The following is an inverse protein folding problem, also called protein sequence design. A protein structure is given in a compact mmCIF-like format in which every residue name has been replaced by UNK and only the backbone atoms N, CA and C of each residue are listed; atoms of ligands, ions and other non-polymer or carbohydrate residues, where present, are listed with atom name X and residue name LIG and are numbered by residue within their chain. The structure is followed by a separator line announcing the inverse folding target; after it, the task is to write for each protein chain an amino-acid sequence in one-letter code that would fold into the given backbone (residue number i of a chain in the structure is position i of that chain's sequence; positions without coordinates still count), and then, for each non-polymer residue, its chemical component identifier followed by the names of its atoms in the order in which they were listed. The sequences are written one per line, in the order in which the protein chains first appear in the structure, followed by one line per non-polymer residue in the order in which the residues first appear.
data_IF_247160093099
#
_entry.id   IF_247160093099
#
_cell.length_a   1.000
_cell.length_b   1.000
_cell.length_c   1.000
_cell.angle_alpha   90.00
_cell.angle_beta   90.00
_cell.angle_gamma   90.00
#
_symmetry.space_group_name_H-M   'P 1'
#
loop_
_entity.id
_entity.type
_entity.pdbx_description
1 polymer ?
#
# COMPACT_ATOMS: atom_id res chain seq x y z
N UNK A 1 2.07 -24.84 -23.36
CA UNK A 1 2.69 -24.25 -22.05
C UNK A 1 1.35 -23.27 -22.28
N UNK A 2 0.81 -23.01 -20.54
CA UNK A 2 0.25 -21.69 -20.36
C UNK A 2 0.85 -20.26 -20.80
N UNK A 3 0.10 -19.50 -21.48
CA UNK A 3 0.67 -17.95 -21.62
C UNK A 3 0.74 -17.42 -20.57
N UNK A 4 2.22 -16.51 -20.23
CA UNK A 4 2.52 -16.28 -19.29
C UNK A 4 1.58 -14.82 -19.52
N UNK A 5 0.75 -14.08 -17.94
CA UNK A 5 0.05 -13.12 -18.37
C UNK A 5 0.24 -12.18 -17.62
N UNK A 6 1.41 -11.47 -18.55
CA UNK A 6 2.57 -10.51 -18.11
C UNK A 6 0.91 -9.30 -17.64
N UNK A 7 1.04 -8.61 -15.96
CA UNK A 7 -0.05 -7.54 -15.77
C UNK A 7 0.42 -6.48 -16.78
N UNK A 8 -0.86 -6.04 -17.90
CA UNK A 8 -0.94 -4.98 -18.55
C UNK A 8 -0.83 -3.96 -17.06
N UNK A 9 -0.25 -3.16 -16.69
CA UNK A 9 -0.22 -1.97 -15.95
C UNK A 9 0.35 -0.98 -16.96
N UNK A 10 -0.95 -0.92 -17.70
CA UNK A 10 -0.88 0.73 -18.48
C UNK A 10 -0.39 1.61 -18.01
N UNK A 11 1.17 1.82 -17.80
CA UNK A 11 1.83 2.90 -17.10
C UNK A 11 1.68 4.37 -17.22
N UNK A 12 0.35 4.52 -18.52
CA UNK A 12 -0.49 5.88 -18.55
C UNK A 12 -1.69 6.23 -18.05
N UNK A 13 -2.34 5.69 -17.30
CA UNK A 13 -3.50 5.18 -16.97
C UNK A 13 -3.42 5.57 -15.12
N UNK A 14 -2.75 5.00 -14.91
CA UNK A 14 -2.27 5.11 -13.78
C UNK A 14 -1.47 6.39 -12.84
N UNK A 15 -1.36 7.17 -13.59
CA UNK A 15 0.13 8.13 -13.28
C UNK A 15 -0.69 9.53 -12.74
N UNK A 16 -2.78 9.23 -12.52
CA UNK A 16 -3.64 10.31 -12.38
C UNK A 16 -3.90 10.14 -11.28
N UNK A 17 -3.34 10.97 -10.25
CA UNK A 17 -4.50 11.62 -9.27
C UNK A 17 -3.78 11.38 -7.24
N UNK A 18 -3.92 10.08 -6.90
CA UNK A 18 -4.03 9.97 -6.07
C UNK A 18 -2.86 8.62 -5.38
N UNK A 19 -1.23 9.00 -4.49
CA UNK A 19 -0.62 7.49 -3.76
C UNK A 19 -1.21 8.07 -2.32
N UNK A 20 -0.91 6.95 -1.68
CA UNK A 20 -0.58 6.67 -0.30
C UNK A 20 0.97 6.02 -0.10
N UNK A 21 1.72 7.33 0.37
CA UNK A 21 2.74 6.85 1.21
C UNK A 21 2.54 6.49 2.49
N UNK A 22 3.14 5.63 3.24
CA UNK A 22 3.68 5.08 4.27
C UNK A 22 5.24 5.32 5.04
N UNK A 23 5.27 5.86 5.76
CA UNK A 23 6.45 5.98 6.63
C UNK A 23 6.58 5.82 7.86
N UNK A 24 7.44 4.45 8.02
CA UNK A 24 7.42 4.04 9.49
C UNK A 24 8.87 3.94 10.08
N UNK A 25 8.54 4.15 11.33
CA UNK A 25 10.24 3.87 11.59
C UNK A 25 10.62 2.61 11.96
N UNK A 26 11.94 2.30 11.29
CA UNK A 26 12.47 0.84 11.32
C UNK A 26 13.64 0.60 12.69
N UNK A 27 14.80 0.51 12.09
CA UNK A 27 15.75 0.05 13.38
C UNK A 27 16.17 1.35 14.24
N UNK A 28 16.40 1.79 15.32
CA UNK A 28 17.28 2.79 15.80
C UNK A 28 16.13 3.64 16.94
N UNK A 29 15.06 2.88 17.25
CA UNK A 29 14.00 3.18 18.65
C UNK A 29 13.72 4.58 18.34
N UNK A 30 13.86 5.95 19.58
CA UNK A 30 13.69 6.73 19.15
C UNK A 30 14.07 8.10 18.13
N UNK A 31 15.22 7.34 17.75
CA UNK A 31 16.20 8.14 16.62
C UNK A 31 15.88 8.07 15.57
N UNK A 32 15.22 6.76 15.13
CA UNK A 32 14.01 6.33 13.60
C UNK A 32 12.76 7.23 13.51
N UNK A 33 12.10 7.17 14.99
CA UNK A 33 11.24 7.62 14.97
C UNK A 33 11.25 9.73 14.49
N UNK A 34 12.00 10.07 14.80
CA UNK A 34 12.67 11.37 14.18
C UNK A 34 12.87 11.40 13.32
N UNK A 35 13.85 10.30 12.70
CA UNK A 35 14.35 10.27 11.26
C UNK A 35 13.01 10.54 9.87
N UNK A 36 12.00 9.31 10.85
CA UNK A 36 10.54 9.40 10.01
C UNK A 36 9.69 10.50 9.85
N UNK A 37 9.65 11.77 11.39
CA UNK A 37 9.48 12.99 10.89
C UNK A 37 9.98 13.87 9.86
N UNK A 38 11.38 13.55 10.05
CA UNK A 38 12.52 14.50 9.25
C UNK A 38 11.97 13.99 7.36
N UNK A 39 11.95 12.90 7.18
CA UNK A 39 11.37 12.14 5.86
C UNK A 39 9.68 12.59 5.59
N UNK A 40 9.00 12.90 6.36
CA UNK A 40 7.71 13.23 6.33
C UNK A 40 7.78 14.41 5.89
N UNK A 41 8.42 15.47 6.72
CA UNK A 41 8.64 17.14 6.37
C UNK A 41 9.28 16.67 4.85
N UNK A 42 10.30 16.64 4.27
CA UNK A 42 11.00 16.40 3.43
C UNK A 42 9.86 16.14 2.31
N UNK A 43 8.97 14.78 2.10
CA UNK A 43 8.21 15.01 1.19
C UNK A 43 6.65 15.44 1.47
N UNK A 44 6.76 16.34 3.07
CA UNK A 44 5.78 17.28 2.44
C UNK A 44 6.07 19.05 1.38
N UNK A 45 7.25 19.30 1.51
CA UNK A 45 8.48 20.54 1.13
C UNK A 45 8.11 19.87 -0.37
N UNK A 46 8.66 18.77 -0.74
CA UNK A 46 8.74 18.37 -2.61
C UNK A 46 7.06 18.34 -3.02
N UNK A 47 6.28 17.80 -1.80
CA UNK A 47 4.65 18.09 -2.74
C UNK A 47 4.45 19.39 -2.52
N UNK A 48 4.54 20.26 -1.81
CA UNK A 48 4.19 22.09 -2.05
C UNK A 48 5.05 22.76 -3.34
N UNK A 49 6.46 22.03 -3.63
CA UNK A 49 6.86 22.37 -5.03
C UNK A 49 6.67 21.92 -6.30
N UNK A 50 5.81 20.91 -5.98
CA UNK A 50 4.99 20.50 -6.91
C UNK A 50 3.57 20.63 -7.11
N UNK A 51 2.94 21.55 -6.04
CA UNK A 51 1.69 21.71 -6.19
C UNK A 51 1.04 20.71 -6.15
N UNK A 52 1.38 19.43 -5.35
CA UNK A 52 0.57 18.44 -5.12
C UNK A 52 -0.02 18.89 -3.44
N UNK A 53 -1.20 18.27 -3.61
CA UNK A 53 -1.88 18.30 -1.80
C UNK A 53 -1.51 16.87 -1.03
N UNK A 54 -1.40 17.59 0.22
CA UNK A 54 -1.15 16.02 1.06
C UNK A 54 -2.16 16.22 1.78
N UNK A 55 -2.52 14.72 2.19
CA UNK A 55 -3.81 14.70 3.02
C UNK A 55 -3.38 13.69 3.73
N UNK A 56 -3.21 14.35 5.10
CA UNK A 56 -2.81 13.00 6.16
C UNK A 56 -4.16 12.26 6.57
N UNK A 57 -3.86 10.85 6.97
CA UNK A 57 -4.70 9.63 7.20
C UNK A 57 -4.73 9.24 8.31
N UNK A 58 -3.48 8.83 8.78
CA UNK A 58 -2.96 8.29 9.90
C UNK A 58 -2.05 9.06 10.84
N UNK A 59 -1.51 9.11 11.55
CA UNK A 59 -0.07 9.52 12.59
C UNK A 59 -0.30 8.88 13.73
N UNK A 60 0.85 8.19 14.04
CA UNK A 60 1.21 7.44 15.29
C UNK A 60 2.44 8.44 16.08
N UNK A 61 2.31 9.30 16.40
CA UNK A 61 3.48 9.85 17.47
C UNK A 61 4.28 9.20 18.57
N UNK A 62 5.10 9.57 18.85
CA UNK A 62 6.18 9.12 19.97
C UNK A 62 6.41 10.21 21.31
N UNK A 63 6.61 10.02 22.73
CA UNK A 63 6.61 10.62 23.43
C UNK A 63 7.29 11.83 23.14
N UNK A 64 8.78 11.83 22.44
CA UNK A 64 9.83 12.64 21.86
C UNK A 64 9.64 13.35 20.80
N UNK A 65 7.98 13.18 20.05
CA UNK A 65 7.34 14.39 19.04
C UNK A 65 8.12 13.66 17.80
N UNK A 66 8.77 12.26 17.71
CA UNK A 66 8.85 11.73 16.07
C UNK A 66 7.65 10.97 15.87
N UNK A 67 7.75 10.18 14.86
CA UNK A 67 6.36 9.29 13.99
C UNK A 67 7.40 8.02 14.37
N UNK A 68 6.39 7.37 14.90
CA UNK A 68 6.14 5.54 14.71
C UNK A 68 5.69 5.56 13.00
N UNK A 69 4.75 6.00 12.97
CA UNK A 69 3.90 5.45 11.70
C UNK A 69 3.22 6.67 11.18
N UNK A 70 3.23 7.12 9.83
CA UNK A 70 2.51 8.09 9.22
C UNK A 70 1.45 7.34 7.93
N UNK A 71 0.81 7.73 7.67
CA UNK A 71 0.25 7.64 6.19
C UNK A 71 -0.85 8.54 5.71
N UNK A 72 -0.23 9.03 4.63
CA UNK A 72 -0.68 10.20 3.92
C UNK A 72 -0.95 9.83 2.54
N UNK A 73 -1.77 10.73 1.86
CA UNK A 73 -2.57 10.67 0.70
C UNK A 73 -1.77 12.12 -0.10
N UNK A 74 -1.10 11.48 -1.34
CA UNK A 74 -0.24 12.47 -2.30
C UNK A 74 -1.72 12.67 -3.18
N UNK A 75 -2.02 14.13 -4.05
CA UNK A 75 -2.94 14.38 -4.63
C UNK A 75 -2.33 15.57 -5.94
N UNK A 76 -2.35 14.94 -7.11
CA UNK A 76 -1.17 15.26 -8.11
C UNK A 76 -1.11 15.16 -9.37
N UNK A 77 0.02 15.28 -10.10
CA UNK A 77 0.00 14.98 -11.65
C UNK A 77 1.56 14.33 -11.15
N UNK A 78 1.45 12.89 -12.03
CA UNK A 78 3.01 12.65 -12.63
C UNK A 78 3.25 12.15 -11.09
N UNK A 79 2.66 11.85 -9.84
CA UNK A 79 3.10 11.72 -8.51
C UNK A 79 3.93 10.19 -8.26
N UNK A 80 3.46 8.91 -8.76
CA UNK A 80 3.54 7.83 -9.40
C UNK A 80 5.29 7.61 -9.42
N UNK A 81 5.19 8.55 -10.87
CA UNK A 81 6.50 8.25 -12.35
C UNK A 81 7.34 9.24 -11.35
N UNK A 82 7.34 9.70 -10.09
CA UNK A 82 8.87 10.72 -9.42
C UNK A 82 8.44 9.86 -7.97
N UNK A 83 7.88 9.12 -7.20
CA UNK A 83 8.13 8.83 -5.98
C UNK A 83 8.06 7.46 -5.88
N UNK A 84 7.57 6.46 -7.26
CA UNK A 84 7.84 4.87 -7.06
C UNK A 84 9.50 4.99 -6.79
N UNK A 85 10.64 5.56 -6.75
CA UNK A 85 11.72 5.35 -6.21
C UNK A 85 11.98 5.67 -5.20
N UNK A 86 11.22 6.19 -4.38
CA UNK A 86 11.36 6.15 -3.22
C UNK A 86 10.85 5.25 -1.81
N UNK A 87 10.26 4.33 -2.50
CA UNK A 87 10.05 2.91 -1.53
C UNK A 87 11.13 2.40 -1.27
N UNK A 88 11.01 2.12 -0.15
CA UNK A 88 12.75 1.18 0.27
C UNK A 88 12.61 1.83 2.05
N UNK A 89 14.30 1.12 2.25
CA UNK A 89 14.91 1.35 3.36
C UNK A 89 15.76 2.40 3.22
N UNK A 90 15.56 3.72 3.89
CA UNK A 90 16.00 5.13 3.94
C UNK A 90 16.81 4.94 5.47
N UNK A 91 18.36 4.85 4.97
CA UNK A 91 19.33 5.37 6.72
C UNK A 91 19.57 5.98 6.96
N UNK A 92 19.53 6.94 8.38
CA UNK A 92 20.46 8.13 8.47
C UNK A 92 21.59 8.02 9.58
N UNK A 93 22.80 8.59 9.52
CA UNK A 93 23.95 8.42 10.17
C UNK A 93 24.13 10.07 10.88
N UNK A 94 23.68 9.93 12.21
CA UNK A 94 23.72 11.15 12.78
C UNK A 94 24.31 11.05 14.17
N UNK A 95 24.48 12.18 15.19
CA UNK A 95 24.74 12.40 16.69
C UNK A 95 22.78 12.17 16.85
N UNK A 96 22.03 11.58 17.48
CA UNK A 96 20.65 11.65 18.27
C UNK A 96 20.76 12.96 18.97
N UNK A 97 19.45 13.92 19.40
CA UNK A 97 19.52 14.48 20.31
C UNK A 97 18.88 14.03 21.33
N UNK A 98 18.76 12.45 21.47
CA UNK A 98 18.84 11.85 22.97
C UNK A 98 20.29 11.50 23.26
N UNK A 99 21.56 11.88 22.66
CA UNK A 99 22.27 11.24 22.66
C UNK A 99 23.58 12.20 23.31
N UNK A 100 24.00 11.87 24.92
CA UNK A 100 24.60 13.03 25.60
C UNK A 100 26.09 12.93 25.50
N UNK A 101 26.38 11.33 24.72
CA UNK A 101 28.69 11.26 24.40
C UNK A 101 28.24 11.51 22.96
N UNK A 102 27.94 12.46 21.92
CA UNK A 102 27.66 12.47 20.75
C UNK A 102 28.33 11.46 19.84
N UNK A 103 28.39 10.05 20.17
CA UNK A 103 28.23 9.26 19.24
C UNK A 103 27.07 8.71 18.00
N UNK A 104 27.74 9.21 17.11
CA UNK A 104 27.05 8.83 15.39
C UNK A 104 26.68 7.30 15.75
N UNK A 105 24.66 7.45 15.56
CA UNK A 105 23.80 6.42 15.80
C UNK A 105 23.48 6.66 13.86
N UNK A 106 23.18 4.84 14.04
CA UNK A 106 22.63 4.63 12.49
C UNK A 106 21.52 4.10 12.71
N UNK A 107 20.60 5.00 11.93
CA UNK A 107 18.92 4.36 12.11
C UNK A 107 18.39 4.33 10.73
N UNK A 108 17.08 3.71 10.71
CA UNK A 108 16.36 3.32 9.79
C UNK A 108 14.78 3.76 9.48
N UNK A 109 14.27 4.24 8.12
CA UNK A 109 12.76 4.48 8.40
C UNK A 109 12.75 3.94 6.91
N UNK A 110 11.21 3.10 7.07
CA UNK A 110 11.07 2.41 6.14
C UNK A 110 10.22 3.57 5.13
N UNK A 111 10.01 3.61 3.99
CA UNK A 111 8.95 3.93 3.01
C UNK A 111 8.52 3.21 2.27
N UNK A 112 7.02 3.46 2.01
CA UNK A 112 5.81 2.44 1.00
C UNK A 112 5.56 3.55 0.33
N UNK A 113 5.04 3.04 -0.91
CA UNK A 113 4.53 3.73 -2.46
C UNK A 113 3.59 2.74 -2.29
N UNK A 114 2.36 3.20 -2.26
CA UNK A 114 1.02 2.35 -2.71
C UNK A 114 -0.37 3.05 -3.28
N UNK A 115 -0.78 2.51 -4.17
CA UNK A 115 -2.17 3.16 -4.80
C UNK A 115 -2.96 2.75 -3.54
N UNK A 116 -4.28 3.90 -4.21
CA UNK A 116 -5.19 4.07 -3.39
C UNK A 116 -5.84 3.09 -3.22
N UNK A 117 -6.12 2.49 -2.25
CA UNK A 117 -7.28 1.49 -2.06
C UNK A 117 -8.58 2.34 -3.13
N UNK A 118 -8.94 1.23 -3.66
CA UNK A 118 -10.55 1.86 -4.54
C UNK A 118 -11.32 1.38 -3.55
N UNK A 119 -12.79 2.39 -3.68
CA UNK A 119 -13.86 1.60 -3.25
C UNK A 119 -14.67 0.51 -4.10
N UNK A 120 -15.02 -0.67 -2.80
CA UNK A 120 -15.65 -1.92 -3.63
C UNK A 120 -16.81 -1.87 -4.05
N UNK A 121 -17.57 -1.55 -4.70
CA UNK A 121 -18.66 -1.53 -5.36
C UNK A 121 -18.73 -3.64 -5.80
N UNK A 122 -20.03 -3.92 -4.99
CA UNK A 122 -20.14 -5.18 -5.48
C UNK A 122 -21.71 -5.83 -6.27
N UNK A 123 -21.26 -5.87 -7.73
CA UNK A 123 -22.66 -5.77 -8.86
C UNK A 123 -22.72 -7.17 -8.18
N UNK A 124 -23.73 -8.27 -8.00
CA UNK A 124 -23.87 -9.69 -8.20
C UNK A 124 -24.64 -10.02 -9.96
N UNK A 125 -24.17 -10.30 -10.53
CA UNK A 125 -25.09 -10.40 -11.61
C UNK A 125 -25.65 -12.20 -11.33
N UNK A 126 -27.26 -11.75 -12.02
CA UNK A 126 -27.77 -13.17 -11.88
C UNK A 126 -27.25 -14.68 -12.36
N UNK A 127 -25.94 -14.46 -13.51
CA UNK A 127 -25.64 -15.79 -13.82
C UNK A 127 -24.92 -16.44 -13.06
N UNK A 128 -23.86 -15.16 -12.20
CA UNK A 128 -23.16 -15.56 -11.38
C UNK A 128 -23.46 -16.68 -9.74
N UNK A 129 -25.12 -16.60 -9.56
CA UNK A 129 -25.84 -16.85 -8.76
C UNK A 129 -26.34 -18.42 -9.12
N UNK A 130 -26.63 -19.40 -8.36
CA UNK A 130 -27.30 -20.76 -8.30
C UNK A 130 -28.16 -20.26 -6.71
N UNK A 131 -29.42 -20.61 -7.41
CA UNK A 131 -30.31 -20.34 -6.53
C UNK A 131 -31.03 -21.86 -6.09
N UNK A 132 -31.16 -22.12 -4.88
CA UNK A 132 -31.67 -23.81 -4.90
C UNK A 132 -32.34 -23.43 -3.09
N UNK A 133 -34.19 -24.26 -3.74
CA UNK A 133 -35.19 -24.01 -2.83
C UNK A 133 -34.59 -25.38 -1.90
N UNK A 134 -35.14 -25.36 -0.84
CA UNK A 134 -35.43 -26.79 0.03
C UNK A 134 -36.12 -26.71 1.10
N UNK A 135 -35.93 -27.74 1.86
CA UNK A 135 -37.44 -27.77 3.03
C UNK A 135 -36.81 -27.25 4.05
N UNK A 136 -36.99 -26.68 5.30
CA UNK A 136 -36.36 -25.78 5.93
C UNK A 136 -36.22 -27.11 7.17
N UNK A 137 -35.18 -27.21 7.65
CA UNK A 137 -34.88 -27.94 8.87
C UNK A 137 -34.74 -27.53 10.14
N UNK A 138 -35.70 -28.09 10.70
CA UNK A 138 -36.01 -27.67 12.36
C UNK A 138 -37.29 -28.38 13.44
N UNK A 139 -37.33 -27.80 14.49
CA UNK A 139 -38.34 -28.47 14.98
C UNK A 139 -39.68 -27.66 15.09
N UNK A 140 -40.69 -28.22 14.10
CA UNK A 140 -41.90 -27.65 13.41
C UNK A 140 -43.02 -28.22 13.05
N UNK A 141 -43.77 -27.59 12.98
CA UNK A 141 -45.53 -28.83 12.54
C UNK A 141 -45.79 -28.90 10.89
N UNK A 142 -46.09 -29.41 10.73
CA UNK A 142 -46.90 -29.96 9.17
C UNK A 142 -45.77 -28.98 8.28
N UNK A 143 -46.18 -27.76 8.45
CA UNK A 143 -45.88 -26.72 7.21
C UNK A 143 -44.08 -26.62 7.38
N UNK A 144 -43.37 -26.80 7.94
CA UNK A 144 -42.19 -27.11 7.84
C UNK A 144 -41.25 -28.44 6.95
N UNK A 145 -42.49 -29.45 7.25
CA UNK A 145 -42.03 -30.49 6.61
C UNK A 145 -42.62 -30.71 5.08
N UNK A 146 -43.39 -29.61 4.15
CA UNK A 146 -44.19 -30.09 3.64
C UNK A 146 -43.42 -28.98 2.29
N UNK A 147 -43.39 -27.67 3.09
CA UNK A 147 -43.15 -26.43 1.77
C UNK A 147 -41.58 -26.10 1.81
N UNK A 148 -41.31 -25.85 0.68
CA UNK A 148 -39.39 -25.43 0.19
C UNK A 148 -39.60 -24.00 0.44
N UNK A 149 -39.34 -23.93 1.43
CA UNK A 149 -39.46 -22.42 2.11
C UNK A 149 -37.90 -21.93 2.27
N UNK A 150 -37.29 -22.67 2.37
CA UNK A 150 -35.78 -22.48 2.56
C UNK A 150 -34.67 -22.27 1.29
N UNK A 151 -33.67 -21.36 1.34
CA UNK A 151 -33.19 -20.64 -0.01
C UNK A 151 -31.77 -20.91 0.14
N UNK A 152 -30.78 -21.88 -0.17
CA UNK A 152 -29.44 -21.49 -0.69
C UNK A 152 -29.24 -20.96 -1.74
N UNK A 153 -28.57 -20.15 -1.63
CA UNK A 153 -27.71 -19.32 -2.79
C UNK A 153 -26.44 -19.64 -2.86
N UNK A 154 -25.68 -20.16 -3.94
CA UNK A 154 -24.37 -20.29 -4.00
C UNK A 154 -23.77 -19.24 -5.04
N UNK A 155 -22.83 -18.67 -5.29
CA UNK A 155 -21.96 -17.96 -5.41
C UNK A 155 -20.84 -18.67 -6.44
N UNK A 156 -21.38 -18.55 -7.77
CA UNK A 156 -20.43 -19.47 -8.83
C UNK A 156 -19.39 -19.23 -8.86
N UNK A 157 -18.47 -17.90 -8.88
CA UNK A 157 -17.16 -17.73 -9.32
C UNK A 157 -15.70 -18.21 -7.33
N UNK A 158 -16.82 -17.88 -6.52
CA UNK A 158 -16.46 -17.71 -5.26
C UNK A 158 -16.76 -19.06 -4.52
N UNK A 159 -17.50 -19.74 -4.57
CA UNK A 159 -17.97 -21.15 -3.85
C UNK A 159 -18.56 -20.73 -2.75
N UNK A 160 -18.53 -19.42 -2.59
CA UNK A 160 -19.84 -18.89 -0.98
C UNK A 160 -21.35 -19.57 -1.54
N UNK A 161 -21.53 -20.05 0.03
CA UNK A 161 -22.74 -20.75 -0.24
C UNK A 161 -23.25 -19.69 1.60
N UNK A 162 -24.76 -19.96 0.97
CA UNK A 162 -25.32 -18.76 2.11
C UNK A 162 -26.79 -19.45 2.05
N UNK A 163 -27.23 -19.95 3.22
CA UNK A 163 -28.52 -20.55 3.01
C UNK A 163 -29.15 -19.91 4.25
N UNK A 164 -30.87 -19.04 4.13
CA UNK A 164 -31.58 -18.62 5.02
C UNK A 164 -32.58 -19.98 5.22
N UNK A 165 -33.53 -19.90 6.36
CA UNK A 165 -34.61 -20.75 6.33
C UNK A 165 -36.01 -20.24 7.13
N UNK A 166 -36.21 -19.28 7.34
CA UNK A 166 -37.73 -18.74 7.83
C UNK A 166 -38.47 -19.11 7.21
N UNK A 167 -40.12 -18.61 7.82
CA UNK A 167 -41.30 -19.33 7.22
C UNK A 167 -41.53 -18.62 5.77
N UNK A 168 -41.51 -17.66 5.09
CA UNK A 168 -41.26 -17.21 3.84
C UNK A 168 -40.17 -17.26 3.04
N UNK A 169 -40.39 -17.58 1.75
CA UNK A 169 -39.24 -18.54 0.55
C UNK A 169 -38.70 -16.93 0.40
N UNK A 170 -39.62 -15.77 -0.11
CA UNK A 170 -39.41 -14.55 -0.49
C UNK A 170 -38.39 -13.92 0.73
N UNK A 171 -38.79 -13.97 1.62
CA UNK A 171 -37.39 -13.44 2.83
C UNK A 171 -36.49 -14.08 2.85
N UNK A 172 -36.54 -15.23 2.76
CA UNK A 172 -35.25 -16.09 2.85
C UNK A 172 -34.23 -15.74 1.55
N UNK A 173 -35.12 -15.62 0.04
CA UNK A 173 -34.12 -15.45 -0.83
C UNK A 173 -33.75 -13.69 -0.45
N UNK A 174 -34.27 -12.95 -0.13
CA UNK A 174 -33.51 -11.45 0.17
C UNK A 174 -32.40 -10.86 1.38
N UNK A 175 -33.05 -11.94 2.31
CA UNK A 175 -31.94 -11.96 3.27
C UNK A 175 -31.05 -12.82 2.91
N UNK A 176 -30.79 -14.14 2.14
CA UNK A 176 -29.55 -14.73 1.82
C UNK A 176 -28.71 -13.54 1.15
N UNK A 177 -29.70 -13.06 -0.20
CA UNK A 177 -28.79 -12.20 -1.08
C UNK A 177 -27.89 -10.91 -0.48
N UNK A 178 -28.31 -10.32 0.93
CA UNK A 178 -28.02 -9.68 1.53
C UNK A 178 -26.77 -10.05 2.22
N UNK A 179 -27.25 -11.33 2.99
CA UNK A 179 -25.87 -11.87 3.80
C UNK A 179 -24.95 -12.54 2.85
N UNK A 180 -25.28 -12.62 1.49
CA UNK A 180 -23.91 -13.14 0.41
C UNK A 180 -23.26 -11.76 -0.18
N UNK A 181 -23.70 -10.52 -0.26
CA UNK A 181 -23.13 -9.19 -0.75
C UNK A 181 -22.10 -8.56 0.84
N UNK A 182 -22.93 -8.65 1.61
CA UNK A 182 -21.81 -8.61 3.24
C UNK A 182 -20.70 -9.68 2.42
N UNK A 183 -20.58 -11.03 3.09
CA UNK A 183 -19.28 -11.90 2.77
C UNK A 183 -18.60 -11.47 1.25
N UNK A 184 -19.20 -11.30 0.19
CA UNK A 184 -18.58 -10.82 -0.82
C UNK A 184 -17.76 -9.63 -0.71
N UNK A 185 -18.37 -9.00 -0.23
CA UNK A 185 -17.56 -7.51 0.51
C UNK A 185 -16.52 -7.46 1.26
N UNK A 186 -16.95 -8.62 2.39
CA UNK A 186 -15.92 -9.12 3.14
C UNK A 186 -14.63 -9.96 2.33
N UNK A 187 -14.92 -10.79 1.38
CA UNK A 187 -13.61 -11.42 0.81
C UNK A 187 -12.95 -10.65 -0.01
N UNK A 188 -13.60 -9.24 -0.76
CA UNK A 188 -12.50 -8.18 -1.96
C UNK A 188 -11.85 -7.59 -0.36
N UNK A 189 -12.99 -7.12 0.62
CA UNK A 189 -11.89 -5.98 1.29
C UNK A 189 -10.26 -6.69 1.90
N UNK A 190 -10.56 -8.19 2.07
CA UNK A 190 -9.06 -9.36 2.50
C UNK A 190 -8.47 -9.02 1.14
N UNK A 191 -9.17 -9.40 0.18
CA UNK A 191 -8.18 -10.13 -0.97
C UNK A 191 -7.33 -8.21 -1.15
N UNK A 192 -8.24 -6.85 -1.54
CA UNK A 192 -7.52 -5.67 -1.19
C UNK A 192 -6.58 -5.68 -0.43
N UNK A 193 -6.43 -5.93 0.67
CA UNK A 193 -5.92 -5.48 1.67
C UNK A 193 -4.42 -6.74 2.00
N UNK A 194 -4.74 -7.83 1.17
CA UNK A 194 -3.80 -8.68 1.34
C UNK A 194 -2.41 -8.49 0.19
N UNK A 195 -3.04 -7.77 -1.06
CA UNK A 195 -2.46 -7.33 -2.21
C UNK A 195 -1.73 -6.05 -1.93
N UNK A 196 -2.03 -5.33 -1.38
CA UNK A 196 -1.27 -4.06 -0.81
C UNK A 196 -0.20 -4.28 0.21
N UNK A 197 -0.79 -5.72 1.30
CA UNK A 197 0.40 -5.98 2.17
C UNK A 197 1.39 -6.65 1.36
N UNK A 198 1.51 -7.34 0.04
CA UNK A 198 2.16 -8.47 -0.61
C UNK A 198 2.90 -7.01 -1.22
N UNK A 199 2.53 -6.02 -1.84
CA UNK A 199 3.35 -5.13 -2.37
C UNK A 199 3.49 -4.06 -1.30
N UNK A 200 3.68 -3.53 -0.41
CA UNK A 200 4.23 -2.96 1.06
C UNK A 200 5.35 -4.30 1.44
N UNK A 201 5.30 -5.12 1.49
CA UNK A 201 6.36 -6.26 1.17
C UNK A 201 7.37 -6.70 0.83
N UNK A 202 6.88 -6.41 -0.71
CA UNK A 202 8.51 -6.14 -1.86
C UNK A 202 8.58 -5.14 -1.85
N UNK A 203 8.35 -4.48 -1.53
CA UNK A 203 8.87 -2.44 -1.61
C UNK A 203 9.63 -2.48 -0.24
N UNK A 204 9.30 -3.07 0.35
CA UNK A 204 10.21 -2.49 2.48
C UNK A 204 11.85 -3.93 2.70
N UNK A 205 10.77 -5.16 1.86
CA UNK A 205 11.84 -6.29 2.47
C UNK A 205 11.28 -6.30 4.17
N UNK A 206 12.69 -6.39 4.29
CA UNK A 206 12.92 -6.93 5.51
C UNK A 206 12.46 -5.33 6.87
N UNK A 207 13.36 -4.33 6.05
CA UNK A 207 13.16 -3.38 6.67
C UNK A 207 14.50 -2.98 7.31
N UNK A 208 15.54 -3.61 7.01
CA UNK A 208 16.81 -3.93 8.03
C UNK A 208 17.34 -2.89 7.61
N UNK A 209 18.19 -2.01 7.81
CA UNK A 209 19.15 -0.48 7.51
C UNK A 209 19.98 -1.50 6.71
N UNK A 210 20.23 -2.47 6.50
CA UNK A 210 21.50 -3.44 5.51
C UNK A 210 20.93 -3.64 4.21
N UNK A 211 19.27 -2.89 3.65
CA UNK A 211 19.02 -3.14 2.78
C UNK A 211 18.61 -2.02 2.47
N UNK A 212 19.50 -0.41 3.08
CA UNK A 212 18.89 0.49 2.17
C UNK A 212 19.19 0.82 0.91
N UNK A 213 17.90 1.68 0.28
CA UNK A 213 18.44 2.58 -1.02
C UNK A 213 19.39 3.41 -0.82
N UNK A 214 18.93 4.52 0.43
CA UNK A 214 19.58 5.75 0.79
C UNK A 214 20.11 6.19 1.62
N UNK A 215 21.15 6.91 1.81
CA UNK A 215 21.85 7.17 3.19
C UNK A 215 21.87 9.20 3.18
N UNK A 216 21.40 9.35 4.41
CA UNK A 216 21.46 10.51 4.94
C UNK A 216 22.35 10.80 5.88
N UNK A 217 23.85 11.21 5.51
CA UNK A 217 24.80 11.56 6.39
C UNK A 217 25.03 13.21 6.65
N UNK A 218 24.96 13.39 8.55
CA UNK A 218 24.63 14.61 8.83
C UNK A 218 25.53 15.02 9.15
N UNK A 219 27.12 14.35 9.73
CA UNK A 219 28.16 14.52 9.81
C UNK A 219 29.00 14.78 8.31
N UNK A 220 28.93 14.37 7.55
CA UNK A 220 29.51 14.93 6.17
C UNK A 220 28.51 15.43 4.95
N UNK A 221 27.17 15.95 5.95
CA UNK A 221 26.32 16.88 5.09
C UNK A 221 25.95 16.16 3.58
N UNK A 222 25.82 14.91 3.33
CA UNK A 222 25.88 14.46 2.23
C UNK A 222 24.70 13.01 2.22
N UNK A 223 23.79 12.94 0.93
CA UNK A 223 22.86 12.07 0.48
C UNK A 223 23.61 11.54 -0.48
N UNK A 224 23.48 9.93 -0.20
CA UNK A 224 24.16 8.71 -0.63
C UNK A 224 22.91 7.93 -1.57
N UNK A 225 22.55 8.01 -2.95
CA UNK A 225 21.72 6.69 -3.26
C UNK A 225 22.65 5.79 -4.12
N UNK A 226 22.24 4.78 -3.19
CA UNK A 226 22.95 2.92 -3.55
C UNK A 226 23.12 2.28 -4.89
N UNK A 227 21.68 2.86 -5.35
CA UNK A 227 21.24 2.26 -6.66
C UNK A 227 21.93 2.46 -7.95
N UNK A 228 22.28 4.14 -7.84
CA UNK A 228 22.76 4.54 -8.97
C UNK A 228 24.27 4.74 -8.53
N UNK A 229 24.69 4.82 -7.16
CA UNK A 229 26.04 5.46 -6.64
C UNK A 229 26.22 6.89 -6.84
N UNK A 230 25.12 7.64 -6.45
CA UNK A 230 24.67 8.70 -6.39
C UNK A 230 24.67 9.57 -5.25
N UNK A 231 26.19 10.35 -5.48
CA UNK A 231 26.34 11.54 -3.89
C UNK A 231 26.45 12.62 -3.77
N UNK A 232 25.01 13.53 -3.11
CA UNK A 232 25.02 14.81 -2.89
C UNK A 232 25.86 15.68 -2.06
N UNK A 233 26.81 16.05 -1.79
CA UNK A 233 26.77 17.10 -0.83
C UNK A 233 25.75 18.37 -0.09
N UNK A 234 24.64 18.29 -0.50
CA UNK A 234 23.44 19.12 -0.17
C UNK A 234 21.99 18.61 0.28
N UNK A 235 22.73 17.57 2.07
CA UNK A 235 21.49 17.07 2.52
C UNK A 235 20.62 18.23 3.37
N UNK A 236 20.87 19.53 3.24
CA UNK A 236 19.91 20.26 3.54
C UNK A 236 18.90 20.42 2.62
N UNK A 237 19.47 20.92 1.85
CA UNK A 237 18.58 21.04 0.67
C UNK A 237 17.91 20.16 -0.20
N UNK A 238 18.42 18.75 0.10
CA UNK A 238 17.73 17.34 0.28
C UNK A 238 16.18 17.27 1.07
N UNK A 239 16.97 17.63 2.51
CA UNK A 239 16.18 17.43 3.56
C UNK A 239 14.48 18.84 3.60
N UNK A 240 14.66 19.60 2.69
CA UNK A 240 13.95 21.30 2.13
C UNK A 240 13.05 21.06 0.88
N UNK A 241 13.61 19.29 0.53
CA UNK A 241 12.67 18.90 -0.25
C UNK A 241 13.06 18.60 -2.11
N UNK A 242 14.45 18.75 -1.93
CA UNK A 242 15.14 19.34 -3.16
C UNK A 242 15.30 17.36 -3.64
N UNK A 243 14.93 17.15 -4.45
CA UNK A 243 14.99 15.67 -4.44
C UNK A 243 15.23 15.35 -6.19
N UNK A 244 14.91 16.66 -7.15
CA UNK A 244 14.85 16.30 -8.64
C UNK A 244 15.96 15.84 -9.12
N UNK A 245 17.00 16.23 -8.75
CA UNK A 245 17.99 15.63 -9.19
C UNK A 245 18.49 13.85 -9.15
N UNK A 246 17.78 13.68 -8.14
CA UNK A 246 18.23 12.25 -7.65
C UNK A 246 16.76 11.39 -8.06
N UNK A 247 16.03 12.26 -8.35
CA UNK A 247 15.05 10.95 -8.83
C UNK A 247 14.89 11.54 -10.59
N UNK A 248 15.56 12.23 -10.83
CA UNK A 248 16.03 12.28 -12.60
C UNK A 248 17.49 11.24 -12.97
N UNK A 249 18.00 11.17 -11.88
CA UNK A 249 19.01 10.23 -11.97
C UNK A 249 18.30 8.81 -12.18
N UNK A 250 17.81 8.40 -11.60
CA UNK A 250 16.87 7.44 -10.86
C UNK A 250 16.18 7.09 -12.20
N UNK A 251 15.49 7.73 -12.97
CA UNK A 251 14.74 7.77 -14.04
C UNK A 251 15.56 7.75 -15.37
N UNK A 252 16.67 8.39 -15.42
CA UNK A 252 17.62 7.97 -16.12
C UNK A 252 18.26 6.45 -16.38
N UNK A 253 18.89 5.81 -15.08
CA UNK A 253 18.80 4.90 -15.18
C UNK A 253 17.91 3.63 -15.50
N UNK A 254 16.69 3.61 -14.94
CA UNK A 254 15.80 2.77 -14.96
C UNK A 254 15.24 2.74 -16.62
N UNK A 255 15.44 3.72 -17.83
CA UNK A 255 15.69 4.00 -18.95
C UNK A 255 16.46 3.22 -19.56
N UNK A 256 17.80 3.43 -19.00
CA UNK A 256 19.18 2.59 -19.67
C UNK A 256 18.77 1.07 -18.97
N UNK A 257 18.63 0.71 -18.16
CA UNK A 257 17.83 -0.61 -18.13
C UNK A 257 16.78 -1.03 -18.81
N UNK A 258 16.33 -0.73 -19.22
CA UNK A 258 15.23 -0.98 -20.22
C UNK A 258 15.84 -0.77 -21.57
N UNK A 259 16.11 -0.17 -21.67
CA UNK A 259 16.68 -0.23 -23.71
C UNK A 259 17.85 -1.16 -23.54
N UNK A 260 19.05 -1.91 -21.96
CA UNK A 260 19.82 -2.49 -22.41
C UNK A 260 19.27 -3.94 -22.18
N UNK A 261 18.21 -4.21 -21.81
CA UNK A 261 17.02 -5.17 -22.01
C UNK A 261 16.40 -5.67 -22.87
N UNK A 262 16.44 -4.39 -24.03
CA UNK A 262 15.75 -4.74 -25.24
C UNK A 262 16.18 -5.54 -25.93
N UNK A 263 17.61 -4.73 -26.03
CA UNK A 263 18.82 -4.84 -26.76
C UNK A 263 19.66 -6.36 -26.59
N UNK A 264 19.46 -6.85 -25.21
CA UNK A 264 19.56 -8.17 -25.23
C UNK A 264 18.59 -9.44 -25.27
N UNK A 265 17.83 -9.15 -25.52
CA UNK A 265 16.64 -9.94 -25.85
C UNK A 265 15.76 -9.90 -27.64
N UNK A 266 17.04 -9.41 -28.47
CA UNK A 266 17.16 -9.21 -29.65
C UNK A 266 18.54 -9.94 -30.59
#
# INVERSE_FOLDING_TARGET
RPPRSTPLYSSAASDVYKRQIEIRAGTGGDEASLFALDLFKMYQRFADQNNWKVDVIEESTTDLGGLKEVVFHLRGDKIFSKLKFESGVHRVQRVPTTESSGRIHTSAATVAVLPEAKEIDIEISPNEIRIDTMRASGAGGQHVNTTDSAVRITHLPTGIVVTSSEKSQHQNRARAMEVLRTRLYDLNIKNQSNAIASERKSQIGSGDRSERIRTYNFPQGRVTDHRINLTLYKLEEVLNGDLEEIINGLIAAERLEAITAYETNN
#
